data_IF_553542737441
#
_entry.id   IF_553542737441
#
_cell.length_a   1.000
_cell.length_b   1.000
_cell.length_c   1.000
_cell.angle_alpha   90.00
_cell.angle_beta   90.00
_cell.angle_gamma   90.00
#
_symmetry.space_group_name_H-M   'P 1'
#
loop_
_entity.id
_entity.type
_entity.pdbx_description
1 polymer ?
#
# COMPACT_ATOMS: atom_id res chain seq x y z
N UNK A 1 -15.11 15.48 15.25
CA UNK A 1 -15.25 15.20 14.13
C UNK A 1 -14.01 14.25 13.38
N UNK A 2 -13.16 14.19 14.02
CA UNK A 2 -12.29 13.52 12.84
C UNK A 2 -12.05 11.79 12.42
N UNK A 3 -12.52 11.96 12.99
CA UNK A 3 -12.44 9.76 13.22
C UNK A 3 -13.61 9.02 11.80
N UNK A 4 -14.62 9.77 11.32
CA UNK A 4 -15.37 9.54 10.54
C UNK A 4 -14.79 10.21 8.91
N UNK A 5 -13.49 10.88 8.46
CA UNK A 5 -13.18 10.74 7.68
C UNK A 5 -11.91 9.62 7.25
N UNK A 6 -11.17 9.01 8.12
CA UNK A 6 -10.45 7.94 7.51
C UNK A 6 -11.00 6.80 7.40
N UNK A 7 -12.25 6.54 7.65
CA UNK A 7 -12.92 5.12 7.85
C UNK A 7 -14.03 5.09 6.63
N UNK A 8 -14.34 6.75 5.94
CA UNK A 8 -14.89 6.55 4.58
C UNK A 8 -14.28 5.86 3.31
N UNK A 9 -12.89 6.61 3.20
CA UNK A 9 -11.94 6.03 2.41
C UNK A 9 -11.33 4.54 2.44
N UNK A 10 -11.81 4.33 3.00
CA UNK A 10 -11.54 2.88 2.75
C UNK A 10 -12.92 1.59 2.02
N UNK A 11 -13.83 2.06 1.90
CA UNK A 11 -14.95 1.33 1.55
C UNK A 11 -14.92 1.77 0.20
N UNK A 12 -14.11 2.07 -0.43
CA UNK A 12 -13.63 2.51 -2.25
C UNK A 12 -13.86 0.93 -2.77
N UNK A 13 -15.09 -0.17 -3.21
CA UNK A 13 -15.13 -1.61 -3.91
C UNK A 13 -13.92 -0.70 -4.92
N UNK A 14 -12.88 -1.87 -4.73
CA UNK A 14 -11.56 -2.24 -5.69
C UNK A 14 -12.57 -3.00 -7.03
N UNK A 15 -12.63 -1.38 -8.14
CA UNK A 15 -12.89 -1.72 -9.36
C UNK A 15 -11.34 -2.39 -9.91
N UNK A 16 -11.82 -3.62 -9.86
CA UNK A 16 -10.50 -4.70 -10.45
C UNK A 16 -10.31 -4.32 -11.51
N UNK A 17 -9.56 -3.47 -12.05
CA UNK A 17 -9.17 -2.78 -13.61
C UNK A 17 -8.01 -4.12 -14.12
N UNK A 18 -8.28 -4.71 -15.22
CA UNK A 18 -7.28 -5.65 -15.44
C UNK A 18 -6.05 -5.44 -16.23
N UNK A 19 -5.52 -4.15 -15.87
CA UNK A 19 -4.80 -3.68 -16.09
C UNK A 19 -3.66 -3.11 -15.28
N UNK A 20 -3.36 -3.61 -14.12
CA UNK A 20 -2.03 -3.43 -13.09
C UNK A 20 -1.35 -3.17 -13.47
N UNK A 21 -0.09 -2.77 -13.75
CA UNK A 21 1.30 -2.44 -14.02
C UNK A 21 2.20 -3.31 -13.03
N UNK A 22 1.66 -4.35 -12.89
CA UNK A 22 2.11 -5.77 -12.22
C UNK A 22 3.46 -5.87 -11.82
N UNK A 23 3.96 -4.87 -12.65
CA UNK A 23 5.52 -5.19 -12.98
C UNK A 23 6.48 -4.33 -12.17
N UNK A 24 5.95 -3.01 -10.95
CA UNK A 24 5.99 -2.31 -9.79
C UNK A 24 6.75 -2.88 -8.51
N UNK A 25 5.72 -4.19 -8.34
CA UNK A 25 5.71 -4.50 -6.98
C UNK A 25 6.79 -6.07 -6.88
N UNK A 26 7.26 -6.60 -8.07
CA UNK A 26 7.48 -8.09 -8.21
C UNK A 26 8.79 -8.37 -7.48
N UNK A 27 9.77 -6.95 -6.82
CA UNK A 27 10.92 -7.17 -6.39
C UNK A 27 10.96 -7.11 -4.99
N UNK A 28 9.05 -6.85 -4.24
CA UNK A 28 9.17 -6.05 -3.13
C UNK A 28 9.02 -7.50 -2.37
N UNK A 29 9.47 -7.71 -1.16
CA UNK A 29 9.75 -8.58 -0.01
C UNK A 29 8.98 -8.66 1.11
N UNK A 30 8.38 -9.48 1.67
CA UNK A 30 8.55 -9.43 3.34
C UNK A 30 9.65 -8.70 4.02
N UNK A 31 9.96 -7.40 5.10
CA UNK A 31 10.70 -7.17 5.79
C UNK A 31 11.16 -5.57 4.69
N UNK A 32 11.20 -5.70 3.34
CA UNK A 32 11.40 -4.12 2.59
C UNK A 32 10.84 -3.29 3.19
N UNK A 33 11.62 -1.73 3.26
CA UNK A 33 10.42 -0.53 3.75
C UNK A 33 10.33 -0.32 2.45
N UNK A 34 8.91 0.35 2.60
CA UNK A 34 8.02 1.00 0.81
C UNK A 34 7.57 1.77 1.15
N UNK A 35 7.43 2.65 -0.05
CA UNK A 35 6.59 3.62 -0.31
C UNK A 35 5.68 3.15 -1.42
N UNK A 36 4.36 3.88 -0.67
CA UNK A 36 3.05 3.59 -1.26
C UNK A 36 2.52 4.76 -2.07
N UNK A 37 2.49 5.31 -2.92
CA UNK A 37 1.79 6.26 -3.16
C UNK A 37 0.49 6.43 -3.84
N UNK A 38 -1.07 7.23 -3.50
CA UNK A 38 -2.25 6.53 -3.36
C UNK A 38 -3.01 8.09 -4.00
N UNK A 39 -4.17 7.85 -4.92
CA UNK A 39 -4.46 8.78 -5.64
C UNK A 39 -5.71 8.89 -4.70
N UNK A 40 -6.20 10.09 -3.96
CA UNK A 40 -7.68 10.03 -2.69
C UNK A 40 -8.15 11.51 -2.97
N UNK A 41 -7.79 11.34 -4.55
CA UNK A 41 -9.19 12.80 -4.98
C UNK A 41 -8.42 12.77 -6.36
N UNK A 42 -8.71 14.51 -7.44
CA UNK A 42 -8.80 14.60 -8.46
C UNK A 42 -7.73 15.44 -8.37
N UNK A 43 -6.97 15.73 -7.51
CA UNK A 43 -5.38 16.59 -7.36
C UNK A 43 -5.11 15.67 -6.05
N UNK A 44 -5.16 14.96 -5.24
CA UNK A 44 -5.09 14.72 -3.89
C UNK A 44 -3.82 13.16 -4.02
N UNK A 45 -2.97 13.35 -3.49
CA UNK A 45 -2.56 11.98 -3.17
C UNK A 45 -1.95 11.91 -1.97
N UNK A 46 -1.81 10.85 -1.47
CA UNK A 46 -1.08 10.36 -0.21
C UNK A 46 -0.06 9.39 -0.31
N UNK A 47 0.76 9.38 0.48
CA UNK A 47 2.05 8.59 0.61
C UNK A 47 2.24 7.96 1.84
N UNK A 48 2.02 6.73 1.54
CA UNK A 48 2.45 5.51 2.96
C UNK A 48 3.87 4.95 2.98
N UNK A 49 4.73 5.42 3.65
CA UNK A 49 6.03 4.96 4.31
C UNK A 49 5.78 3.69 5.34
N UNK A 50 6.17 2.90 5.15
CA UNK A 50 6.56 1.56 5.94
C UNK A 50 6.70 0.35 5.79
N UNK A 51 7.14 -0.73 6.53
CA UNK A 51 7.44 -1.98 6.32
C UNK A 51 6.34 -2.72 5.80
N UNK A 52 6.64 -3.53 4.69
CA UNK A 52 5.90 -4.43 3.80
C UNK A 52 6.44 -6.05 5.34
N UNK A 53 4.72 -6.32 5.74
CA UNK A 53 4.64 -7.29 6.78
C UNK A 53 4.46 -8.85 5.80
N UNK A 54 3.49 -8.64 4.83
CA UNK A 54 2.69 -9.43 3.46
C UNK A 54 2.63 -9.47 2.45
N UNK A 55 3.32 -9.91 1.74
CA UNK A 55 2.56 -9.93 -0.04
C UNK A 55 1.44 -10.77 -0.57
N UNK A 56 0.56 -10.66 -0.93
CA UNK A 56 -0.60 -11.90 -1.34
C UNK A 56 -0.20 -11.44 -3.07
N UNK A 57 0.90 -12.58 -3.74
CA UNK A 57 0.86 -12.39 -5.33
C UNK A 57 -0.30 -13.12 -6.27
N UNK A 58 -1.58 -13.25 -6.04
CA UNK A 58 -2.67 -14.17 -6.30
C UNK A 58 -2.53 -12.93 -7.87
N UNK A 59 -2.81 -12.87 -8.97
CA UNK A 59 -3.11 -12.71 -10.11
C UNK A 59 -4.30 -12.22 -10.42
N UNK A 60 -5.18 -12.66 -9.67
CA UNK A 60 -6.71 -11.57 -9.62
C UNK A 60 -6.84 -10.48 -8.20
N UNK A 61 -5.58 -10.38 -7.43
CA UNK A 61 -6.17 -10.05 -6.22
C UNK A 61 -5.05 -9.89 -5.76
N UNK A 62 -3.99 -9.15 -5.90
CA UNK A 62 -2.74 -8.77 -5.47
C UNK A 62 -2.96 -7.73 -4.35
N UNK A 63 -2.44 -7.95 -3.18
CA UNK A 63 -2.53 -7.38 -1.98
C UNK A 63 -0.58 -6.99 -1.14
N UNK A 64 -0.38 -5.99 -0.58
CA UNK A 64 0.69 -5.24 0.28
C UNK A 64 0.27 -5.48 1.69
N UNK A 65 0.64 -6.00 2.47
CA UNK A 65 0.04 -5.32 3.89
C UNK A 65 1.52 -4.95 4.24
N UNK A 66 1.61 -3.51 4.80
CA UNK A 66 2.07 -2.54 5.34
C UNK A 66 1.69 -2.03 6.69
N UNK A 67 2.79 -2.08 7.01
CA UNK A 67 3.45 -1.82 9.14
C UNK A 67 4.06 -0.10 8.80
N UNK A 68 2.65 0.65 9.59
CA UNK A 68 3.90 2.11 9.79
C UNK A 68 3.24 2.90 10.76
N UNK A 69 3.92 4.08 11.10
CA UNK A 69 3.16 4.67 12.33
C UNK A 69 2.97 5.84 11.89
N UNK A 70 1.53 6.28 12.65
CA UNK A 70 1.11 8.14 12.18
C UNK A 70 0.68 8.42 13.51
N UNK A 71 1.19 9.35 13.46
CA UNK A 71 0.93 10.00 15.19
C UNK A 71 1.06 9.30 16.50
N UNK A 72 2.02 8.32 16.76
CA UNK A 72 2.33 7.69 17.76
C UNK A 72 1.76 6.36 17.56
N UNK A 73 0.72 6.02 16.86
CA UNK A 73 -0.11 4.63 16.68
C UNK A 73 0.92 4.13 15.71
N UNK A 74 0.53 2.94 15.89
CA UNK A 74 1.48 2.11 15.36
C UNK A 74 -0.16 1.18 14.54
N UNK A 75 -0.45 1.29 12.90
CA UNK A 75 -0.81 0.55 12.07
C UNK A 75 -0.52 -0.48 10.87
N UNK A 76 -1.40 -1.33 11.23
CA UNK A 76 -1.07 -2.48 9.82
C UNK A 76 -2.33 -2.57 8.69
N UNK A 77 -1.91 -2.23 7.82
CA UNK A 77 -2.97 -2.03 6.70
C UNK A 77 -2.92 -2.96 5.43
N UNK A 78 -3.74 -3.69 4.89
CA UNK A 78 -3.69 -4.36 3.77
C UNK A 78 -4.31 -3.64 2.59
N UNK A 79 -3.26 -3.43 1.93
CA UNK A 79 -3.61 -2.28 0.13
C UNK A 79 -4.03 -3.52 -0.55
N UNK A 80 -5.09 -3.40 -1.36
CA UNK A 80 -5.06 -4.48 -2.48
C UNK A 80 -4.58 -3.39 -4.04
N UNK A 81 -3.69 -3.95 -4.68
CA UNK A 81 -2.77 -3.47 -5.55
C UNK A 81 -3.76 -3.17 -6.92
N UNK A 82 -4.83 -4.01 -7.16
CA UNK A 82 -5.69 -3.51 -7.82
C UNK A 82 -6.63 -2.32 -8.04
N UNK A 83 -6.18 -1.27 -7.10
CA UNK A 83 -6.93 -0.08 -6.92
C UNK A 83 -6.15 0.67 -8.46
N UNK A 84 -7.53 1.25 -8.89
CA UNK A 84 -6.76 2.44 -9.66
C UNK A 84 -6.37 3.75 -8.74
N UNK A 85 -6.45 4.02 -7.91
CA UNK A 85 -6.20 4.75 -6.88
C UNK A 85 -4.42 4.92 -6.55
N UNK A 86 -3.84 3.63 -6.80
CA UNK A 86 -2.65 3.14 -6.20
C UNK A 86 -1.26 3.59 -7.47
N UNK A 87 -0.71 4.54 -7.81
CA UNK A 87 -0.18 5.29 -8.53
C UNK A 87 1.32 4.83 -8.46
N UNK A 88 1.88 4.35 -7.44
CA UNK A 88 3.39 3.67 -7.47
C UNK A 88 3.45 2.51 -5.80
N UNK A 89 4.43 1.71 -5.88
CA UNK A 89 4.61 1.06 -4.88
C UNK A 89 5.98 0.97 -5.18
N UNK A 90 7.14 1.37 -4.03
CA UNK A 90 8.65 1.37 -4.46
C UNK A 90 8.79 1.01 -3.13
N UNK A 91 10.28 0.17 -3.53
CA UNK A 91 10.92 -0.37 -2.33
C UNK A 91 12.14 1.28 -1.44
N UNK A 92 11.77 1.17 -1.03
CA UNK A 92 12.83 2.61 -0.15
C UNK A 92 14.17 2.16 -0.08
N UNK A 93 14.12 0.85 0.99
CA UNK A 93 14.92 0.36 1.94
C UNK A 93 15.03 -0.65 2.14
N UNK A 94 16.07 -1.65 1.18
CA UNK A 94 16.24 -3.29 1.94
C UNK A 94 16.85 -2.96 3.35
N UNK A 95 16.11 -4.18 4.32
CA UNK A 95 16.84 -3.89 5.85
C UNK A 95 17.62 -5.45 5.90
N UNK A 96 18.65 -4.77 6.04
CA UNK A 96 19.78 -4.92 5.83
C UNK A 96 19.65 -6.31 7.18
N UNK A 97 19.35 -7.54 6.91
CA UNK A 97 19.53 -8.90 7.85
C UNK A 97 20.60 -8.93 7.96
N UNK A 98 21.39 -7.86 9.43
CA UNK A 98 22.69 -8.25 10.11
C UNK A 98 22.88 -9.47 10.90
N UNK A 99 23.60 -10.06 9.99
CA UNK A 99 23.99 -11.64 10.03
C UNK A 99 24.53 -11.60 11.96
#
# INVERSE_FOLDING_TARGET
MLEKNLMQTLNTVAIINKNINTQHYKHIKKGDKIEIRIQTGKNKQQTIEGICTCIKKNTHNPAITIKYKLSGIVIEQRIPLGLQEILSVTKIQQVKKNK
#
